data_IF_131660887370
#
_entry.id   IF_131660887370
#
_cell.length_a   1.000
_cell.length_b   1.000
_cell.length_c   1.000
_cell.angle_alpha   90.00
_cell.angle_beta   90.00
_cell.angle_gamma   90.00
#
_symmetry.space_group_name_H-M   'P 1'
#
loop_
_entity.id
_entity.type
_entity.pdbx_description
1 polymer ?
#
# COMPACT_ATOMS: atom_id res chain seq x y z
N UNK A 1 3.37 -20.58 -22.06
CA UNK A 1 3.95 -19.45 -21.26
C UNK A 1 4.42 -20.05 -20.12
N UNK A 2 5.76 -20.55 -19.15
CA UNK A 2 5.82 -20.51 -18.23
C UNK A 2 6.15 -19.43 -17.57
N UNK A 3 5.00 -19.15 -16.49
CA UNK A 3 5.20 -18.16 -15.09
C UNK A 3 6.40 -18.68 -14.19
N UNK A 4 6.98 -18.16 -14.63
CA UNK A 4 8.07 -18.64 -13.28
C UNK A 4 7.61 -18.03 -12.19
N UNK A 5 7.74 -19.01 -11.12
CA UNK A 5 7.56 -19.19 -9.81
C UNK A 5 7.18 -17.21 -9.47
N UNK A 6 8.85 -17.07 -9.62
CA UNK A 6 8.72 -15.77 -8.97
C UNK A 6 7.70 -14.69 -9.87
N UNK A 7 7.60 -14.42 -10.67
CA UNK A 7 6.86 -13.21 -11.26
C UNK A 7 5.50 -13.67 -11.15
N UNK A 8 4.84 -14.77 -10.92
CA UNK A 8 3.51 -15.17 -10.65
C UNK A 8 3.59 -14.45 -8.73
N UNK A 9 4.24 -14.50 -8.09
CA UNK A 9 4.50 -13.94 -6.95
C UNK A 9 4.89 -12.20 -6.98
N UNK A 10 5.66 -11.96 -7.22
CA UNK A 10 5.80 -10.78 -8.10
C UNK A 10 4.24 -10.16 -8.56
N UNK A 11 3.56 -10.42 -9.77
CA UNK A 11 2.35 -9.53 -9.81
C UNK A 11 1.27 -10.41 -8.29
N UNK A 12 1.00 -10.94 -7.94
CA UNK A 12 0.11 -11.19 -6.72
C UNK A 12 0.71 -9.94 -5.47
N UNK A 13 1.81 -10.19 -5.60
CA UNK A 13 2.34 -8.95 -4.37
C UNK A 13 2.05 -7.46 -4.86
N UNK A 14 2.19 -7.57 -6.27
CA UNK A 14 1.71 -5.91 -6.84
C UNK A 14 -0.16 -5.89 -6.49
N UNK A 15 -0.62 -7.01 -6.79
CA UNK A 15 -2.26 -6.76 -6.84
C UNK A 15 -2.48 -6.78 -5.60
N UNK A 16 -1.80 -7.27 -3.99
CA UNK A 16 -2.33 -7.05 -2.96
C UNK A 16 -1.80 -6.03 -2.53
N UNK A 17 -0.88 -5.34 -2.87
CA UNK A 17 -0.49 -3.95 -2.42
C UNK A 17 -1.45 -2.83 -2.86
N UNK A 18 -1.89 -2.83 -4.18
CA UNK A 18 -3.01 -2.03 -4.61
C UNK A 18 -4.10 -2.45 -4.30
N UNK A 19 -4.79 -3.64 -3.80
CA UNK A 19 -5.63 -3.63 -2.45
C UNK A 19 -5.79 -3.19 -1.56
N UNK A 20 -4.77 -2.74 -0.55
CA UNK A 20 -4.51 -2.71 0.70
C UNK A 20 -4.54 -1.06 0.42
N UNK A 21 -3.77 -0.32 -0.19
CA UNK A 21 -4.05 1.16 -0.93
C UNK A 21 -5.25 1.16 -1.20
N UNK A 22 -6.38 0.55 -1.56
CA UNK A 22 -7.92 0.81 -1.64
C UNK A 22 -8.39 1.04 -0.59
N UNK A 23 -8.42 0.02 0.35
CA UNK A 23 -8.96 -0.04 1.54
C UNK A 23 -8.41 0.91 2.52
N UNK A 24 -7.10 1.48 2.35
CA UNK A 24 -6.76 2.91 3.08
C UNK A 24 -7.39 3.79 3.05
N UNK A 25 -7.62 4.21 1.66
CA UNK A 25 -8.25 5.28 0.90
C UNK A 25 -9.81 5.28 1.37
N UNK A 26 -10.57 4.64 1.64
CA UNK A 26 -11.62 4.30 2.02
C UNK A 26 -11.72 4.57 3.49
N UNK A 27 -10.88 4.00 4.45
CA UNK A 27 -10.65 3.83 5.66
C UNK A 27 -10.70 5.78 6.17
N UNK A 28 -9.16 6.22 5.27
CA UNK A 28 -8.76 7.55 5.47
C UNK A 28 -9.74 8.52 5.60
N UNK A 29 -10.22 8.43 3.84
CA UNK A 29 -11.01 9.58 3.11
C UNK A 29 -12.48 9.73 3.55
N UNK A 30 -13.48 8.87 4.00
CA UNK A 30 -14.48 8.67 5.17
C UNK A 30 -14.25 8.90 6.04
N UNK A 31 -13.33 9.45 7.00
CA UNK A 31 -13.14 9.38 8.26
C UNK A 31 -13.91 10.49 8.91
N UNK A 32 -14.45 10.76 9.87
CA UNK A 32 -15.39 12.03 9.95
C UNK A 32 -14.48 12.88 10.65
N UNK A 33 -13.41 11.99 11.55
CA UNK A 33 -12.13 13.47 11.87
C UNK A 33 -11.15 13.59 11.03
N UNK A 34 -10.80 14.34 9.61
CA UNK A 34 -9.78 13.93 8.74
C UNK A 34 -8.80 14.98 9.14
N UNK A 35 -8.81 15.66 10.45
CA UNK A 35 -7.48 16.72 10.81
C UNK A 35 -6.77 15.89 11.77
N UNK A 36 -7.51 14.79 13.07
CA UNK A 36 -6.42 13.95 13.69
C UNK A 36 -5.83 13.15 12.88
N UNK A 37 -6.34 12.24 11.72
CA UNK A 37 -5.77 11.20 10.96
C UNK A 37 -4.44 12.04 10.08
N UNK A 38 -4.69 13.16 9.97
CA UNK A 38 -4.04 13.97 8.54
C UNK A 38 -2.96 13.44 8.40
N UNK A 39 -2.15 12.85 9.71
CA UNK A 39 -0.30 11.86 9.53
C UNK A 39 -0.74 11.02 8.80
N UNK A 40 -1.67 9.69 8.74
CA UNK A 40 -1.61 9.14 8.24
C UNK A 40 -2.23 9.33 6.74
N UNK A 41 -2.99 10.13 6.46
CA UNK A 41 -3.10 10.72 5.03
C UNK A 41 -2.10 10.90 4.00
N UNK A 42 -1.19 11.90 4.99
CA UNK A 42 0.17 11.99 4.20
C UNK A 42 0.86 10.63 3.92
N UNK A 43 1.15 9.93 4.89
CA UNK A 43 1.85 8.85 4.94
C UNK A 43 1.35 7.34 3.74
N UNK A 44 -0.16 7.88 3.48
CA UNK A 44 -0.71 6.96 2.10
C UNK A 44 -0.56 7.74 1.06
N UNK A 45 -0.43 9.06 0.94
CA UNK A 45 -0.01 9.69 -0.30
C UNK A 45 1.28 9.07 -0.56
N UNK A 46 2.44 9.24 0.36
CA UNK A 46 3.82 9.16 0.15
C UNK A 46 3.83 7.92 -0.60
N UNK A 47 3.21 6.78 0.06
CA UNK A 47 3.60 5.38 -0.56
C UNK A 47 2.39 5.52 -1.98
N UNK A 48 1.49 5.74 -2.01
CA UNK A 48 0.98 5.94 -3.34
C UNK A 48 1.59 6.45 -4.32
N UNK A 49 2.19 7.74 -4.35
CA UNK A 49 3.27 8.66 -5.01
C UNK A 49 4.15 7.54 -5.75
N UNK A 50 4.51 6.94 -4.63
CA UNK A 50 5.45 6.14 -4.75
C UNK A 50 5.74 5.16 -5.95
N UNK A 51 4.37 4.40 -5.86
CA UNK A 51 4.14 3.53 -6.98
C UNK A 51 3.23 4.09 -8.17
N UNK A 52 3.03 5.37 -8.14
CA UNK A 52 2.81 6.44 -9.30
C UNK A 52 3.43 6.78 -10.10
N UNK A 53 4.55 7.25 -9.76
CA UNK A 53 5.55 7.82 -10.02
C UNK A 53 6.73 6.69 -10.61
N UNK A 54 6.83 5.60 -10.61
CA UNK A 54 7.43 3.93 -10.84
C UNK A 54 6.50 3.35 -11.44
N UNK A 55 6.31 3.92 -12.96
CA UNK A 55 6.09 2.88 -14.35
C UNK A 55 6.44 2.13 -13.99
N UNK A 56 7.67 1.68 -13.86
CA UNK A 56 8.34 0.18 -14.04
C UNK A 56 8.09 -0.51 -12.41
N UNK A 57 7.06 -0.67 -11.68
CA UNK A 57 7.01 -1.45 -10.77
C UNK A 57 7.09 -2.91 -10.70
N UNK A 58 7.37 -3.55 -12.05
CA UNK A 58 7.32 -4.81 -12.48
C UNK A 58 8.98 -5.06 -12.34
N UNK A 59 9.50 -4.08 -12.15
CA UNK A 59 11.62 -4.71 -12.21
C UNK A 59 11.85 -4.83 -10.94
N UNK A 60 11.07 -4.32 -9.84
CA UNK A 60 11.55 -3.91 -8.34
C UNK A 60 11.94 -6.08 -8.15
N UNK A 61 12.69 -6.27 -7.52
CA UNK A 61 13.07 -7.40 -7.05
C UNK A 61 11.96 -7.91 -6.39
N UNK A 62 11.59 -8.80 -5.87
CA UNK A 62 10.75 -9.78 -5.23
C UNK A 62 10.80 -9.07 -3.92
N UNK A 63 11.60 -9.33 -3.11
CA UNK A 63 12.31 -8.54 -1.91
C UNK A 63 11.83 -7.43 -1.49
N UNK A 64 12.17 -5.73 -2.16
CA UNK A 64 11.90 -4.83 -2.47
C UNK A 64 10.42 -5.18 -2.33
N UNK A 65 9.24 -5.28 -3.35
CA UNK A 65 7.77 -5.48 -3.15
C UNK A 65 7.78 -5.85 -1.82
N UNK A 66 8.25 -6.86 -1.06
CA UNK A 66 7.95 -7.78 0.42
C UNK A 66 7.67 -6.85 1.15
N UNK A 67 8.86 -6.06 1.13
CA UNK A 67 9.51 -4.77 1.77
C UNK A 67 8.57 -3.63 2.08
N UNK A 68 8.01 -3.27 0.88
CA UNK A 68 6.98 -2.34 0.56
C UNK A 68 5.63 -2.62 0.88
N UNK A 69 5.41 -3.91 0.98
CA UNK A 69 3.95 -4.70 0.93
C UNK A 69 3.74 -4.61 2.55
N UNK A 70 4.99 -4.93 3.27
CA UNK A 70 5.14 -4.72 4.87
C UNK A 70 4.73 -3.72 5.11
N UNK A 71 5.08 -2.84 4.81
CA UNK A 71 4.85 -0.76 5.21
C UNK A 71 3.57 -0.77 5.02
N UNK A 72 2.80 -1.11 3.61
CA UNK A 72 1.04 -1.05 2.89
C UNK A 72 0.58 -1.35 4.03
N UNK A 73 0.78 -2.89 4.54
CA UNK A 73 -0.23 -3.40 5.64
C UNK A 73 -0.05 -2.67 7.04
N UNK A 74 1.39 -2.49 7.70
CA UNK A 74 1.35 -1.76 8.79
C UNK A 74 0.77 -0.23 8.71
N UNK A 75 0.55 0.60 7.50
CA UNK A 75 -0.60 1.63 7.87
C UNK A 75 -1.85 1.37 7.80
N UNK A 76 -2.51 -0.05 6.84
CA UNK A 76 -3.49 -0.62 6.51
C UNK A 76 -4.08 -0.89 8.46
N UNK A 77 -2.72 -1.05 9.02
CA UNK A 77 -3.35 -1.57 10.59
C UNK A 77 -3.38 -0.49 11.46
N UNK A 78 -2.88 0.71 11.06
CA UNK A 78 -2.72 1.73 11.91
C UNK A 78 -4.06 2.41 11.21
N UNK A 79 -4.49 2.37 10.30
CA UNK A 79 -5.74 2.93 9.79
C UNK A 79 -7.17 2.61 10.34
N UNK A 80 -6.94 1.08 10.32
CA UNK A 80 -7.98 0.70 10.81
C UNK A 80 -8.35 0.98 12.44
N UNK A 81 -7.15 1.30 13.62
CA UNK A 81 -6.90 1.45 14.71
C UNK A 81 -7.05 3.21 15.09
N UNK A 82 -7.22 3.75 14.03
CA UNK A 82 -6.80 5.31 13.94
C UNK A 82 -8.05 5.95 14.86
N UNK A 83 -9.01 5.40 15.54
CA UNK A 83 -10.30 5.58 16.36
C UNK A 83 -9.72 5.93 17.54
N UNK A 84 -8.81 4.94 18.00
CA UNK A 84 -7.87 4.60 19.16
C UNK A 84 -6.78 5.16 19.30
N UNK A 85 -6.39 6.07 18.19
CA UNK A 85 -5.30 7.22 18.71
C UNK A 85 -5.90 8.47 18.72
#
# INVERSE_FOLDING_TARGET
MIISQTAYEKDQLIRNIFKAQKEIASLLLDHPNQRKISHLIYEWHSHRNFFINNAAITNFSLNDLKGRYNQIINLLEKTKNADSI
#
